data_IF_670710129236
#
_entry.id   IF_670710129236
#
_cell.length_a   1.000
_cell.length_b   1.000
_cell.length_c   1.000
_cell.angle_alpha   90.00
_cell.angle_beta   90.00
_cell.angle_gamma   90.00
#
_symmetry.space_group_name_H-M   'P 1'
#
loop_
_entity.id
_entity.type
_entity.pdbx_description
1 polymer ?
#
# COMPACT_ATOMS: atom_id res chain seq x y z
N UNK A 1 8.98 -2.83 -2.34
CA UNK A 1 8.15 -2.64 -1.09
C UNK A 1 6.65 -2.24 -1.95
N UNK A 2 5.38 -1.72 -0.64
CA UNK A 2 4.55 -1.38 -1.58
C UNK A 2 4.21 -0.31 -0.50
N UNK A 3 3.89 0.52 -1.62
CA UNK A 3 3.50 2.29 -1.01
C UNK A 3 2.18 2.51 -1.43
N UNK A 4 1.22 2.97 -0.43
CA UNK A 4 -0.04 3.12 0.08
C UNK A 4 -0.37 4.87 -0.29
N UNK A 5 -1.11 5.18 -1.03
CA UNK A 5 -1.82 6.94 -1.09
C UNK A 5 -2.59 7.24 -0.58
N UNK A 6 -2.78 8.47 -0.04
CA UNK A 6 -4.51 9.02 0.36
C UNK A 6 -4.75 9.70 -0.88
N UNK A 7 -5.12 9.41 -1.85
CA UNK A 7 -5.39 10.01 -3.08
C UNK A 7 -5.60 8.80 -4.46
N UNK A 8 -5.50 9.50 -5.60
CA UNK A 8 -5.98 8.96 -7.02
C UNK A 8 -4.33 8.55 -7.38
N UNK A 9 -3.38 9.41 -7.19
CA UNK A 9 -2.30 9.08 -7.67
C UNK A 9 -1.06 8.84 -6.65
N UNK A 10 0.28 8.79 -6.79
CA UNK A 10 1.71 8.90 -6.32
C UNK A 10 2.00 9.69 -5.56
N UNK A 11 1.06 11.23 -6.25
CA UNK A 11 1.34 12.07 -5.66
C UNK A 11 0.90 13.18 -4.34
N UNK A 12 -0.37 11.96 -4.31
CA UNK A 12 -0.94 11.90 -3.13
C UNK A 12 -0.23 11.73 -1.80
N UNK A 13 -0.54 12.25 -0.72
CA UNK A 13 -0.14 11.94 0.95
C UNK A 13 0.40 10.30 1.09
N UNK A 14 1.53 10.06 1.10
CA UNK A 14 2.07 8.91 1.34
C UNK A 14 1.37 8.13 2.74
N UNK A 15 0.33 7.37 2.92
CA UNK A 15 -0.24 6.81 4.32
C UNK A 15 0.77 5.54 4.95
N UNK A 16 1.24 4.59 4.01
CA UNK A 16 2.11 4.03 4.60
C UNK A 16 3.42 3.57 3.56
N UNK A 17 4.54 2.89 4.10
CA UNK A 17 5.34 2.17 3.16
C UNK A 17 5.60 1.17 3.83
N UNK A 18 5.66 -0.11 2.90
CA UNK A 18 5.66 -1.20 3.46
C UNK A 18 6.38 -2.51 3.02
N UNK A 19 7.40 -3.19 3.82
CA UNK A 19 8.58 -4.34 3.53
C UNK A 19 8.41 -5.41 4.16
N UNK A 20 8.88 -6.78 3.53
CA UNK A 20 9.47 -7.63 4.76
C UNK A 20 8.12 -8.31 4.81
N UNK A 21 7.97 -9.31 5.96
CA UNK A 21 7.59 -10.29 5.96
C UNK A 21 6.44 -10.35 7.25
N UNK A 22 6.96 -8.95 7.83
CA UNK A 22 5.55 -8.93 8.88
C UNK A 22 4.26 -8.31 8.73
N UNK A 23 2.98 -9.03 9.10
CA UNK A 23 1.85 -8.44 8.77
C UNK A 23 1.41 -7.17 9.33
N UNK A 24 1.30 -5.67 8.14
CA UNK A 24 1.03 -4.30 8.96
C UNK A 24 0.10 -4.62 9.60
N UNK A 25 -0.21 -3.45 10.48
CA UNK A 25 -1.43 -2.95 10.58
C UNK A 25 -2.52 -1.81 9.70
N UNK A 26 -3.40 -2.45 9.42
CA UNK A 26 -4.67 -1.57 9.04
C UNK A 26 -3.70 -0.37 8.68
N UNK A 27 -4.24 0.33 7.57
CA UNK A 27 -4.06 1.78 7.04
C UNK A 27 -5.56 2.14 6.30
N UNK A 28 -5.90 3.62 7.36
CA UNK A 28 -7.21 4.27 6.78
C UNK A 28 -6.75 5.31 6.28
N UNK A 29 -7.47 5.52 5.16
CA UNK A 29 -7.46 6.41 4.14
C UNK A 29 -8.39 7.48 4.61
N UNK A 30 -7.69 8.91 4.57
CA UNK A 30 -9.37 10.52 4.79
C UNK A 30 -10.24 10.73 4.10
N UNK A 31 -9.79 10.12 2.95
CA UNK A 31 -10.92 10.09 1.70
C UNK A 31 -11.57 8.65 1.18
N UNK A 32 -12.34 9.08 -0.26
CA UNK A 32 -12.69 7.58 -0.39
C UNK A 32 -11.90 7.02 -1.94
N UNK A 33 -10.45 7.23 -1.63
CA UNK A 33 -9.48 7.23 -2.91
C UNK A 33 -8.67 6.69 -2.35
N UNK A 34 -7.86 5.75 -3.08
CA UNK A 34 -6.52 4.94 -2.31
C UNK A 34 -5.65 4.25 -4.02
N UNK A 35 -4.60 5.15 -3.34
CA UNK A 35 -3.67 4.05 -4.69
C UNK A 35 -2.38 3.56 -4.44
N UNK A 36 -2.25 2.33 -4.84
CA UNK A 36 -1.30 1.37 -4.16
C UNK A 36 -0.03 1.22 -5.15
N UNK A 37 1.11 1.69 -4.84
CA UNK A 37 2.29 1.12 -5.91
C UNK A 37 3.07 0.18 -5.12
N UNK A 38 3.33 -1.06 -6.17
CA UNK A 38 4.30 -1.92 -5.82
C UNK A 38 5.39 -1.50 -6.34
N UNK A 39 6.41 -1.69 -6.20
CA UNK A 39 8.20 -1.41 -6.36
C UNK A 39 8.91 -3.15 -6.51
N UNK A 40 9.50 -3.40 -7.39
CA UNK A 40 10.47 -4.32 -7.11
C UNK A 40 11.46 -3.97 -8.28
N UNK A 41 12.96 -4.48 -7.78
CA UNK A 41 13.98 -4.78 -9.18
C UNK A 41 14.20 -6.28 -9.39
N UNK A 42 15.04 -6.04 -9.72
CA UNK A 42 15.74 -7.53 -10.66
C UNK A 42 16.38 -8.79 -9.60
N UNK A 43 16.92 -8.08 -8.56
CA UNK A 43 17.62 -8.86 -7.38
C UNK A 43 16.87 -10.60 -7.23
N UNK A 44 15.96 -9.69 -5.84
CA UNK A 44 15.12 -10.59 -5.63
C UNK A 44 13.47 -11.04 -4.87
N UNK A 45 12.82 -11.94 -5.83
CA UNK A 45 11.86 -12.14 -6.17
C UNK A 45 11.54 -12.64 -5.04
N UNK A 46 10.45 -12.36 -3.94
CA UNK A 46 9.48 -12.80 -2.94
C UNK A 46 7.72 -13.43 -3.40
N UNK A 47 7.09 -13.94 -2.43
CA UNK A 47 5.91 -14.35 -2.71
C UNK A 47 5.19 -13.02 -3.35
N UNK A 48 5.25 -11.71 -2.70
CA UNK A 48 4.19 -10.63 -3.35
C UNK A 48 3.67 -10.29 -1.76
N UNK A 49 2.25 -9.68 -2.24
CA UNK A 49 1.55 -9.29 -1.40
C UNK A 49 0.00 -9.69 -1.48
N UNK A 50 -0.73 -9.97 -0.66
CA UNK A 50 -2.20 -9.51 -0.48
C UNK A 50 -3.04 -9.04 -0.03
N UNK A 51 -3.52 -8.39 -0.59
CA UNK A 51 -4.48 -6.71 0.69
C UNK A 51 -5.99 -7.36 0.41
N UNK A 52 -6.65 -6.70 1.24
CA UNK A 52 -8.35 -6.68 1.41
C UNK A 52 -8.51 -5.29 1.99
N UNK A 53 -9.49 -4.60 1.26
CA UNK A 53 -9.70 -3.50 1.40
C UNK A 53 -11.29 -3.05 1.68
N UNK A 54 -11.98 -2.36 2.63
CA UNK A 54 -13.44 -2.01 2.92
C UNK A 54 -13.50 -0.77 3.08
N UNK A 55 -14.60 0.02 2.80
CA UNK A 55 -15.21 0.96 3.12
C UNK A 55 -15.47 1.01 4.65
N UNK A 56 -15.36 1.99 5.31
CA UNK A 56 -15.28 2.42 6.65
C UNK A 56 -16.84 3.50 6.93
N UNK A 57 -17.31 3.49 7.52
CA UNK A 57 -18.59 4.27 7.68
C UNK A 57 -18.68 5.16 8.47
#
# INVERSE_FOLDING_TARGET
HVEIYDGLSNDAPLLAKLCGDELPKPVQSTGNRVSVQFKSDVSITKDGFEMRYYAVA
#
